data_IF_383516864940
#
_entry.id   IF_383516864940
#
_cell.length_a   1.000
_cell.length_b   1.000
_cell.length_c   1.000
_cell.angle_alpha   90.00
_cell.angle_beta   90.00
_cell.angle_gamma   90.00
#
_symmetry.space_group_name_H-M   'P 1'
#
loop_
_entity.id
_entity.type
_entity.pdbx_description
1 polymer ?
#
# COMPACT_ATOMS: atom_id res chain seq x y z
N UNK A 1 -16.55 8.70 -0.32
CA UNK A 1 -15.40 9.22 -0.69
C UNK A 1 -14.55 8.40 0.62
N UNK A 2 -13.25 7.82 0.54
CA UNK A 2 -12.58 6.68 0.56
C UNK A 2 -10.90 7.88 1.26
N UNK A 3 -10.62 7.61 2.23
CA UNK A 3 -9.42 8.83 2.86
C UNK A 3 -8.21 6.83 3.25
N UNK A 4 -7.23 7.13 3.42
CA UNK A 4 -6.31 5.96 4.04
C UNK A 4 -4.53 6.77 4.29
N UNK A 5 -5.03 7.44 5.54
CA UNK A 5 -4.26 8.03 6.43
C UNK A 5 -2.81 6.78 6.58
N UNK A 6 -1.85 6.77 5.45
CA UNK A 6 -0.65 6.38 5.94
C UNK A 6 0.15 6.99 6.83
N UNK A 7 0.89 6.36 7.16
CA UNK A 7 2.44 6.75 7.82
C UNK A 7 3.35 8.52 7.41
N UNK A 8 3.52 7.87 6.14
CA UNK A 8 4.02 8.88 5.80
C UNK A 8 3.44 9.63 4.25
N UNK A 9 2.00 9.11 4.19
CA UNK A 9 1.39 9.47 3.18
C UNK A 9 -0.22 9.84 3.30
N UNK A 10 -1.31 10.54 2.95
CA UNK A 10 -2.43 10.76 3.07
C UNK A 10 -3.27 10.38 1.47
N UNK A 11 -3.87 9.45 1.18
CA UNK A 11 -4.31 8.97 -0.04
C UNK A 11 -5.95 9.46 0.13
N UNK A 12 -6.95 10.04 -0.44
CA UNK A 12 -7.86 10.52 -1.16
C UNK A 12 -8.46 9.94 -2.46
N UNK A 13 -9.90 9.38 -2.27
CA UNK A 13 -10.82 8.76 -3.14
C UNK A 13 -11.88 9.13 -3.20
N UNK A 14 -12.64 9.91 -4.34
CA UNK A 14 -14.06 10.24 -4.37
C UNK A 14 -14.34 9.27 -5.24
N UNK A 15 -15.26 8.50 -5.38
CA UNK A 15 -16.22 7.45 -5.71
C UNK A 15 -17.45 7.65 -6.23
N UNK A 16 -18.05 7.54 -7.48
CA UNK A 16 -19.29 7.76 -8.10
C UNK A 16 -19.82 5.97 -7.79
N UNK A 17 -20.66 6.00 -6.57
CA UNK A 17 -21.24 4.61 -6.12
C UNK A 17 -21.98 4.12 -6.85
N UNK A 18 -22.24 3.33 -7.70
CA UNK A 18 -23.27 2.54 -8.28
C UNK A 18 -22.98 0.80 -8.11
N UNK A 19 -24.00 0.06 -8.96
CA UNK A 19 -23.52 -1.32 -9.65
C UNK A 19 -22.13 -1.16 -9.92
N UNK A 20 -22.07 -0.34 -10.99
CA UNK A 20 -20.49 -0.36 -11.67
C UNK A 20 -19.65 0.82 -10.80
N UNK A 21 -19.19 1.03 -9.89
CA UNK A 21 -18.46 2.30 -9.18
C UNK A 21 -17.32 2.61 -10.06
N UNK A 22 -16.85 3.76 -10.28
CA UNK A 22 -16.48 4.56 -10.89
C UNK A 22 -15.13 5.76 -9.99
N UNK A 23 -13.83 5.72 -10.19
CA UNK A 23 -13.07 6.84 -9.46
C UNK A 23 -13.61 7.86 -9.90
N UNK A 24 -14.12 8.77 -8.83
CA UNK A 24 -14.63 10.30 -10.03
C UNK A 24 -12.67 11.27 -9.94
N UNK A 25 -12.41 11.21 -9.04
CA UNK A 25 -10.85 11.91 -8.22
C UNK A 25 -9.88 11.10 -7.00
N UNK A 26 -8.82 11.67 -7.39
CA UNK A 26 -7.96 10.30 -6.21
C UNK A 26 -6.89 11.64 -5.94
N UNK A 27 -6.48 12.04 -4.99
CA UNK A 27 -5.27 12.91 -4.34
C UNK A 27 -4.46 11.69 -3.12
N UNK A 28 -3.27 12.37 -3.55
CA UNK A 28 -2.15 11.95 -2.29
C UNK A 28 -1.19 12.91 -2.20
N UNK A 29 -1.33 12.81 -0.44
CA UNK A 29 -0.34 14.69 -0.01
C UNK A 29 0.47 13.95 0.91
N UNK A 30 1.61 14.40 0.70
CA UNK A 30 3.23 13.87 1.98
C UNK A 30 2.63 14.55 3.04
N UNK A 31 2.24 13.51 4.17
CA UNK A 31 2.30 14.39 5.74
C UNK A 31 3.77 15.19 6.38
N UNK A 32 4.52 14.39 5.94
CA UNK A 32 5.86 15.15 6.35
C UNK A 32 6.25 15.35 7.88
N UNK A 33 6.07 16.30 8.18
CA UNK A 33 6.18 16.70 10.17
C UNK A 33 5.01 17.35 10.20
N UNK A 34 3.84 17.42 9.52
CA UNK A 34 2.82 18.33 9.62
C UNK A 34 1.63 17.48 10.44
N UNK A 35 0.64 17.84 11.01
CA UNK A 35 -0.41 16.74 11.71
C UNK A 35 -1.44 16.55 10.78
N UNK A 36 -1.56 15.23 10.70
CA UNK A 36 -2.23 14.34 10.21
C UNK A 36 -3.75 14.64 9.83
N UNK A 37 -4.42 14.85 10.94
CA UNK A 37 -5.86 15.58 10.95
C UNK A 37 -5.67 16.47 10.34
N UNK A 38 -5.05 17.37 10.24
CA UNK A 38 -5.06 18.79 9.24
C UNK A 38 -5.03 18.44 7.74
N UNK A 39 -3.89 17.91 7.54
CA UNK A 39 -3.61 17.35 6.38
C UNK A 39 -4.68 16.99 5.71
N UNK A 40 -5.48 15.92 6.74
CA UNK A 40 -6.77 14.84 6.29
C UNK A 40 -7.94 15.85 6.05
N UNK A 41 -8.36 16.62 6.48
CA UNK A 41 -9.34 17.61 6.12
C UNK A 41 -8.93 18.85 5.24
N UNK A 42 -7.62 19.46 4.80
CA UNK A 42 -7.42 20.42 4.11
C UNK A 42 -7.79 19.52 2.50
N UNK A 43 -6.99 18.45 2.43
CA UNK A 43 -7.57 17.25 1.45
C UNK A 43 -8.92 17.30 1.19
N UNK A 44 -9.73 16.72 2.46
CA UNK A 44 -11.27 16.60 1.97
C UNK A 44 -11.73 17.59 1.39
N UNK A 45 -11.43 19.02 2.21
CA UNK A 45 -12.21 20.23 1.55
C UNK A 45 -11.70 20.61 0.34
N UNK A 46 -10.49 20.03 -0.30
CA UNK A 46 -9.56 20.30 -1.51
C UNK A 46 -10.36 20.17 -2.40
N UNK A 47 -10.60 18.42 -2.60
CA UNK A 47 -11.14 17.38 -3.22
C UNK A 47 -13.11 18.46 -3.37
N UNK A 48 -13.87 18.76 -2.38
CA UNK A 48 -14.93 19.07 -2.27
C UNK A 48 -15.62 20.60 -3.04
N UNK A 49 -14.08 21.10 -2.90
CA UNK A 49 -14.50 22.21 -3.75
C UNK A 49 -13.68 22.36 -4.97
N UNK A 50 -13.01 21.46 -5.26
CA UNK A 50 -12.62 20.86 -7.02
C UNK A 50 -13.90 20.42 -7.69
N UNK A 51 -14.73 20.09 -6.97
CA UNK A 51 -15.94 19.14 -7.53
C UNK A 51 -17.42 20.00 -7.31
N UNK A 52 -17.40 20.97 -6.90
CA UNK A 52 -18.64 21.91 -6.50
C UNK A 52 -19.62 20.78 -5.65
N UNK A 53 -18.60 20.31 -4.45
CA UNK A 53 -19.33 19.41 -3.12
C UNK A 53 -19.75 20.44 -2.16
N UNK A 54 -20.79 20.14 -1.52
CA UNK A 54 -20.74 20.52 0.11
C UNK A 54 -20.32 19.37 0.74
N UNK A 55 -19.80 18.99 1.91
CA UNK A 55 -19.47 17.95 2.74
C UNK A 55 -21.23 16.70 2.97
N UNK A 56 -22.32 17.56 3.41
CA UNK A 56 -23.43 17.05 3.24
C UNK A 56 -24.00 16.13 1.89
N UNK A 57 -23.40 16.44 0.88
CA UNK A 57 -23.47 15.55 -0.53
C UNK A 57 -22.79 14.10 -0.41
N UNK A 58 -22.07 14.15 0.36
CA UNK A 58 -21.21 13.17 0.55
C UNK A 58 -21.86 11.93 1.59
N UNK A 59 -22.85 11.60 0.22
CA UNK A 59 -23.50 9.75 1.05
C UNK A 59 -22.26 9.23 1.95
N UNK A 60 -20.98 8.83 1.96
CA UNK A 60 -20.53 8.32 2.87
C UNK A 60 -18.76 8.62 3.13
N UNK A 61 -18.38 9.29 4.16
CA UNK A 61 -16.97 9.17 4.22
C UNK A 61 -16.44 8.33 5.17
N UNK A 62 -15.73 7.46 4.75
CA UNK A 62 -14.81 6.32 5.31
C UNK A 62 -13.49 5.98 5.13
N UNK A 63 -12.94 6.18 5.96
CA UNK A 63 -11.43 5.86 6.55
C UNK A 63 -10.49 4.89 6.98
N UNK A 64 -9.49 4.37 6.12
CA UNK A 64 -8.70 3.60 6.57
C UNK A 64 -7.43 3.72 7.43
N UNK A 65 -6.64 3.10 7.90
CA UNK A 65 -5.04 3.37 8.49
C UNK A 65 -5.77 4.08 10.09
N UNK A 66 -4.62 5.05 10.37
CA UNK A 66 -4.94 5.76 11.05
C UNK A 66 -6.04 6.99 11.62
N UNK A 67 -6.36 6.11 10.22
CA UNK A 67 -7.93 6.89 9.94
C UNK A 67 -9.09 7.51 11.13
N UNK A 68 -8.93 7.10 12.18
CA UNK A 68 -9.22 7.17 13.51
C UNK A 68 -9.03 9.24 13.75
N UNK A 69 -7.87 9.59 12.95
CA UNK A 69 -7.79 11.28 13.06
C UNK A 69 -8.94 11.83 12.20
N UNK A 70 -9.75 11.20 11.63
CA UNK A 70 -10.82 12.25 10.78
C UNK A 70 -11.99 12.54 11.35
N UNK A 71 -12.15 13.28 11.78
CA UNK A 71 -13.29 13.94 12.61
C UNK A 71 -14.53 13.79 11.97
N UNK A 72 -15.11 13.87 10.90
CA UNK A 72 -15.97 13.72 9.63
C UNK A 72 -16.58 12.31 9.35
N UNK A 73 -15.78 11.42 9.52
CA UNK A 73 -15.99 10.12 8.83
C UNK A 73 -17.27 9.69 9.74
N UNK A 74 -18.09 8.66 8.33
CA UNK A 74 -19.16 7.37 9.46
C UNK A 74 -18.96 6.85 9.46
N UNK A 75 -17.42 5.89 8.96
CA UNK A 75 -17.02 4.64 9.42
C UNK A 75 -15.28 4.71 9.25
N UNK A 76 -14.63 3.63 9.94
CA UNK A 76 -13.29 3.24 9.87
C UNK A 76 -13.53 1.86 9.25
N UNK A 77 -12.50 1.52 8.24
CA UNK A 77 -12.30 0.27 8.08
C UNK A 77 -10.86 -0.48 8.34
N UNK A 78 -10.48 -2.13 8.53
CA UNK A 78 -9.27 -2.24 8.25
C UNK A 78 -8.77 -2.28 7.62
N UNK A 79 -7.24 -1.74 7.38
CA UNK A 79 -6.30 -1.90 6.41
C UNK A 79 -6.16 -3.02 5.52
N UNK A 80 -6.68 -3.88 5.63
CA UNK A 80 -6.21 -5.31 5.03
C UNK A 80 -7.82 -5.34 4.79
N UNK A 81 -8.53 -5.11 4.90
CA UNK A 81 -10.37 -5.64 4.36
C UNK A 81 -10.02 -4.09 3.45
N UNK A 82 -10.00 -3.06 3.00
CA UNK A 82 -9.69 -2.11 2.16
C UNK A 82 -8.80 -2.19 1.27
N UNK A 83 -7.32 -2.66 1.25
CA UNK A 83 -6.81 -2.99 0.20
C UNK A 83 -6.56 -4.15 -0.33
N UNK A 84 -7.50 -5.51 0.24
CA UNK A 84 -8.30 -6.24 -0.44
C UNK A 84 -9.39 -5.66 -1.06
N UNK A 85 -10.20 -4.96 -0.65
CA UNK A 85 -11.92 -4.64 -2.10
C UNK A 85 -11.07 -3.82 -2.94
N UNK A 86 -10.07 -2.76 -2.36
CA UNK A 86 -9.41 -1.65 -3.71
C UNK A 86 -8.80 -2.72 -4.55
N UNK A 87 -8.09 -3.84 -4.53
CA UNK A 87 -7.47 -4.53 -5.14
C UNK A 87 -8.42 -5.55 -6.12
N UNK A 88 -9.15 -6.19 -5.30
CA UNK A 88 -10.46 -6.45 -6.27
C UNK A 88 -10.93 -5.64 -7.14
N UNK A 89 -11.27 -4.35 -6.69
CA UNK A 89 -11.62 -3.96 -8.18
C UNK A 89 -10.60 -3.32 -9.06
N UNK A 90 -9.69 -3.35 -9.03
CA UNK A 90 -8.87 -3.43 -10.01
C UNK A 90 -8.40 -4.85 -10.83
N UNK A 91 -8.67 -5.90 -10.07
CA UNK A 91 -8.18 -7.25 -10.81
C UNK A 91 -9.40 -8.16 -9.71
N UNK A 92 -10.55 -8.21 -10.57
CA UNK A 92 -11.69 -9.13 -9.71
C UNK A 92 -11.24 -10.78 -9.66
N UNK A 93 -10.42 -11.33 -10.63
CA UNK A 93 -9.49 -12.49 -10.16
C UNK A 93 -8.47 -12.28 -9.11
N UNK A 94 -8.43 -11.55 -8.50
CA UNK A 94 -7.32 -11.45 -7.09
C UNK A 94 -8.10 -12.65 -6.01
N UNK A 95 -6.30 -13.17 -5.71
CA UNK A 95 -6.92 -13.74 -4.54
C UNK A 95 -5.82 -13.92 -3.18
N UNK A 96 -4.47 -13.52 -3.62
CA UNK A 96 -3.57 -12.81 -2.33
C UNK A 96 -3.43 -11.40 -3.26
N UNK A 97 -3.65 -10.85 -1.70
CA UNK A 97 -3.13 -9.23 -1.57
C UNK A 97 -1.81 -8.82 -1.00
N UNK A 98 -0.72 -7.98 -0.91
CA UNK A 98 0.57 -7.64 -0.55
C UNK A 98 0.31 -6.30 -0.99
N UNK A 99 0.29 -6.24 0.26
CA UNK A 99 0.00 -4.77 1.27
C UNK A 99 1.70 -4.16 1.50
N UNK A 100 2.34 -3.06 0.90
CA UNK A 100 3.57 -2.90 1.09
C UNK A 100 3.56 -1.51 1.68
N UNK A 101 3.39 -1.87 3.46
CA UNK A 101 3.17 -0.31 3.80
C UNK A 101 4.36 0.64 4.22
N UNK A 102 4.50 1.48 4.58
CA UNK A 102 5.72 2.44 5.42
C UNK A 102 6.15 1.56 6.37
N UNK A 103 5.42 0.43 7.14
CA UNK A 103 5.94 0.11 8.20
C UNK A 103 5.91 -1.21 8.20
N UNK A 104 5.08 -1.93 7.43
CA UNK A 104 5.21 -3.36 7.06
C UNK A 104 4.52 -3.33 6.02
N UNK A 105 4.99 -5.08 5.97
CA UNK A 105 4.52 -5.74 4.67
C UNK A 105 3.39 -6.47 4.97
N UNK A 106 2.03 -6.91 4.51
CA UNK A 106 1.27 -7.82 4.81
C UNK A 106 0.89 -8.22 3.42
N UNK A 107 0.79 -9.81 3.76
CA UNK A 107 0.05 -10.50 2.77
C UNK A 107 -1.48 -11.30 2.72
N UNK A 108 -2.56 -11.00 2.45
CA UNK A 108 -3.96 -10.86 3.13
C UNK A 108 -4.95 -12.24 1.81
N UNK A 109 -4.89 -13.52 2.37
CA UNK A 109 -5.40 -14.34 1.46
C UNK A 109 -6.86 -14.11 1.20
N UNK A 110 -7.92 -14.08 -0.21
CA UNK A 110 -9.21 -13.41 -0.15
C UNK A 110 -10.01 -14.47 -1.18
N UNK A 111 -11.24 -14.27 -0.48
CA UNK A 111 -12.13 -14.78 -1.13
C UNK A 111 -12.61 -13.88 -2.66
N UNK A 112 -13.71 -14.98 -3.58
CA UNK A 112 -14.01 -13.46 -4.79
C UNK A 112 -14.90 -12.72 -4.31
N UNK A 113 -15.51 -12.73 -3.65
CA UNK A 113 -16.09 -11.57 -2.91
C UNK A 113 -15.17 -10.38 -2.43
N UNK A 114 -13.99 -10.76 -2.12
CA UNK A 114 -12.55 -9.53 -1.42
C UNK A 114 -13.00 -9.68 0.28
N UNK A 115 -13.26 -11.10 0.54
CA UNK A 115 -13.22 -11.10 1.95
C UNK A 115 -12.36 -12.17 2.70
N UNK A 116 -11.76 -11.00 4.07
CA UNK A 116 -10.23 -11.75 4.22
C UNK A 116 -10.77 -13.01 4.56
N UNK A 117 -9.81 -13.85 4.26
CA UNK A 117 -9.54 -15.16 4.35
C UNK A 117 -8.77 -15.86 6.01
N UNK A 118 -7.49 -15.18 5.42
CA UNK A 118 -6.20 -15.14 6.06
C UNK A 118 -5.49 -14.41 6.15
N UNK A 119 -4.43 -13.63 6.80
CA UNK A 119 -3.22 -13.18 6.51
C UNK A 119 -2.26 -13.16 7.33
N UNK A 120 -0.99 -12.98 6.74
CA UNK A 120 0.39 -12.93 7.46
C UNK A 120 0.60 -11.76 7.15
N UNK A 121 1.64 -10.98 8.14
CA UNK A 121 2.15 -9.72 8.30
C UNK A 121 3.69 -9.96 9.09
N UNK A 122 4.79 -8.90 8.34
CA UNK A 122 6.39 -9.06 8.54
C UNK A 122 5.68 -8.17 10.35
N UNK A 123 6.79 -8.60 11.36
CA UNK A 123 6.71 -8.10 12.53
C UNK A 123 6.92 -6.32 12.51
N UNK A 124 7.14 -5.67 13.71
CA UNK A 124 7.85 -4.78 13.79
C UNK A 124 8.54 -4.08 13.71
N UNK A 125 9.60 -4.89 13.09
CA UNK A 125 11.27 -4.68 12.34
C UNK A 125 10.92 -3.95 10.99
N UNK A 126 11.55 -2.60 11.18
CA UNK A 126 11.53 -1.62 9.76
C UNK A 126 12.22 -2.28 8.56
N UNK A 127 13.63 -2.83 8.72
CA UNK A 127 14.27 -3.96 8.15
C UNK A 127 12.98 -3.90 6.98
N UNK A 128 12.16 -4.53 6.49
CA UNK A 128 11.29 -5.41 5.52
C UNK A 128 10.36 -4.12 5.13
N UNK A 129 9.95 -3.00 4.85
CA UNK A 129 8.94 -1.54 4.99
C UNK A 129 9.93 -0.83 4.37
N UNK A 130 8.75 -0.23 3.98
CA UNK A 130 9.10 1.14 2.80
C UNK A 130 9.87 2.32 3.72
N UNK A 131 9.52 2.68 4.81
CA UNK A 131 10.12 3.25 6.05
C UNK A 131 11.53 3.02 5.76
N UNK A 132 11.89 1.48 5.86
CA UNK A 132 13.53 0.84 5.51
C UNK A 132 14.17 1.76 4.49
N UNK A 133 13.41 1.16 3.50
CA UNK A 133 13.80 1.77 2.17
C UNK A 133 13.97 4.05 1.98
N UNK A 134 12.73 4.12 2.49
CA UNK A 134 13.11 5.79 2.45
C UNK A 134 14.37 6.31 3.16
N UNK A 135 14.80 5.75 4.40
CA UNK A 135 15.88 6.05 5.21
C UNK A 135 16.79 5.63 4.10
N UNK A 136 17.03 4.58 3.74
CA UNK A 136 18.55 4.41 3.23
C UNK A 136 18.57 5.21 1.86
N UNK A 137 17.73 5.15 0.80
CA UNK A 137 17.37 6.40 0.05
C UNK A 137 17.84 7.66 0.57
N UNK A 138 17.49 8.22 1.22
CA UNK A 138 17.86 9.64 1.71
C UNK A 138 19.49 9.55 2.43
N UNK A 139 19.82 8.81 2.77
CA UNK A 139 21.07 8.18 3.46
C UNK A 139 22.23 7.90 1.96
N UNK A 140 21.95 7.33 0.72
CA UNK A 140 22.72 7.28 -0.48
C UNK A 140 22.26 8.98 -1.43
N UNK A 141 21.45 9.84 -0.74
CA UNK A 141 21.40 11.02 -2.18
C UNK A 141 20.26 10.77 -2.75
N UNK A 142 18.94 10.04 -2.53
CA UNK A 142 18.05 9.74 -3.43
C UNK A 142 16.55 10.15 -2.90
N UNK A 143 15.87 10.08 -3.68
CA UNK A 143 14.72 10.66 -3.57
C UNK A 143 14.21 8.85 -3.78
N UNK A 144 12.94 8.86 -2.87
CA UNK A 144 11.88 7.50 -2.75
C UNK A 144 11.50 7.16 -4.29
N UNK A 145 11.54 8.17 -5.10
CA UNK A 145 10.94 8.27 -6.28
C UNK A 145 11.89 7.15 -7.71
N UNK A 146 12.83 7.72 -6.64
CA UNK A 146 14.60 7.60 -7.92
C UNK A 146 14.78 6.13 -7.86
N UNK A 147 14.39 5.48 -6.36
CA UNK A 147 14.91 4.03 -6.01
C UNK A 147 14.96 2.99 -6.43
N UNK A 148 13.54 3.20 -7.32
CA UNK A 148 12.76 1.90 -8.36
C UNK A 148 13.58 1.91 -9.48
N UNK A 149 14.03 3.08 -10.23
CA UNK A 149 14.89 3.24 -11.54
C UNK A 149 16.60 2.88 -11.22
N UNK A 150 17.03 3.58 -10.15
CA UNK A 150 18.47 3.12 -9.69
C UNK A 150 18.04 1.86 -9.31
N UNK A 151 17.74 0.79 -8.73
CA UNK A 151 17.58 -0.38 -8.44
C UNK A 151 17.74 -1.10 -9.88
N UNK A 152 17.47 -1.02 -11.04
CA UNK A 152 17.16 -1.45 -12.17
C UNK A 152 18.49 -1.40 -13.02
N UNK A 153 19.47 -0.66 -12.39
CA UNK A 153 21.26 -0.10 -13.42
C UNK A 153 22.06 -0.65 -12.49
N UNK A 154 21.54 -1.99 -11.11
CA UNK A 154 22.29 -2.74 -10.81
C UNK A 154 22.98 -3.64 -11.17
N UNK A 155 24.42 -3.84 -11.26
CA UNK A 155 25.46 -5.01 -12.14
C UNK A 155 25.49 -6.11 -11.43
N UNK A 156 26.30 -6.10 -9.90
CA UNK A 156 26.62 -6.79 -9.15
C UNK A 156 25.97 -6.55 -7.46
N UNK A 157 24.77 -7.19 -7.46
CA UNK A 157 23.93 -6.74 -5.97
C UNK A 157 24.53 -7.45 -4.93
N UNK A 158 24.61 -6.65 -4.06
CA UNK A 158 25.31 -6.95 -2.62
C UNK A 158 24.28 -6.65 -1.88
N UNK A 159 24.00 -8.17 -1.05
CA UNK A 159 22.38 -8.62 -0.24
C UNK A 159 22.22 -7.98 1.19
N UNK A 160 21.86 -6.97 1.58
CA UNK A 160 22.05 -6.52 3.10
C UNK A 160 21.77 -7.58 3.99
N UNK A 161 22.04 -7.39 5.90
CA UNK A 161 21.87 -8.45 6.37
C UNK A 161 20.26 -8.38 6.61
N UNK A 162 19.83 -9.95 6.68
CA UNK A 162 18.21 -9.58 6.64
C UNK A 162 17.32 -9.30 8.23
N UNK A 163 18.29 -9.54 9.15
CA UNK A 163 17.73 -9.84 10.16
C UNK A 163 17.32 -8.50 11.29
N UNK A 164 17.45 -7.16 10.83
CA UNK A 164 17.56 -6.40 11.63
C UNK A 164 17.72 -5.03 10.79
N UNK A 165 16.76 -3.84 10.78
CA UNK A 165 16.95 -2.80 10.47
C UNK A 165 18.27 -2.37 10.76
N UNK A 166 18.94 -1.97 11.75
CA UNK A 166 20.25 -1.35 12.49
C UNK A 166 21.20 -1.92 11.90
N UNK A 167 21.37 -3.64 11.78
CA UNK A 167 21.95 -4.39 11.26
C UNK A 167 22.42 -4.03 9.73
N UNK A 168 20.95 -3.93 8.76
CA UNK A 168 20.77 -3.52 7.68
C UNK A 168 21.49 -2.24 7.49
N UNK A 169 21.29 -1.23 8.09
CA UNK A 169 21.75 0.20 8.13
C UNK A 169 23.67 -0.11 8.28
N UNK A 170 23.94 -0.90 9.27
CA UNK A 170 25.41 -0.90 9.21
C UNK A 170 26.02 -1.45 8.39
N UNK A 171 25.06 -2.73 7.65
CA UNK A 171 25.59 -2.79 6.31
C UNK A 171 25.81 -2.32 5.02
N UNK A 172 24.92 -1.12 4.68
CA UNK A 172 24.94 -0.08 3.73
C UNK A 172 26.44 0.63 4.25
N UNK A 173 26.94 0.93 5.19
CA UNK A 173 27.48 1.91 5.55
C UNK A 173 28.37 1.32 4.96
N UNK A 174 28.73 0.07 5.62
CA UNK A 174 29.77 -1.10 5.25
C UNK A 174 30.15 -0.85 3.93
N UNK A 175 28.75 -0.80 2.70
CA UNK A 175 29.33 -1.12 1.51
C UNK A 175 29.39 0.47 0.94
N UNK A 176 28.96 1.22 1.22
CA UNK A 176 29.41 2.32 0.97
C UNK A 176 31.13 2.49 1.37
N UNK A 177 31.32 2.61 2.20
CA UNK A 177 32.99 2.46 2.33
C UNK A 177 33.69 1.44 1.90
N UNK A 178 33.44 0.35 1.56
CA UNK A 178 34.04 -0.19 0.22
C UNK A 178 33.93 0.16 -0.75
N UNK A 179 32.81 0.64 -1.16
CA UNK A 179 33.00 1.31 -2.91
C UNK A 179 31.61 0.79 -3.49
N UNK A 180 30.79 0.11 -2.81
CA UNK A 180 29.54 -0.46 -3.87
C UNK A 180 29.12 0.46 -4.58
N UNK A 181 28.17 0.61 -5.76
CA UNK A 181 27.86 1.39 -6.17
C UNK A 181 26.55 1.49 -5.23
N UNK A 182 25.91 2.50 -5.43
CA UNK A 182 24.10 2.62 -5.21
C UNK A 182 23.11 2.04 -5.37
N UNK A 183 23.32 1.16 -7.00
CA UNK A 183 22.17 0.60 -7.94
C UNK A 183 22.40 -0.47 -7.09
N UNK A 184 23.80 -1.18 -6.74
CA UNK A 184 24.07 -2.83 -6.24
C UNK A 184 23.56 -2.69 -4.34
N UNK A 185 23.83 -1.52 -4.05
CA UNK A 185 23.37 -1.40 -2.60
C UNK A 185 21.77 -1.50 -2.35
N UNK A 186 21.02 -0.54 -3.59
CA UNK A 186 19.43 -0.35 -3.51
C UNK A 186 19.01 -1.98 -3.95
N UNK A 187 19.36 -2.66 -4.90
CA UNK A 187 19.36 -3.93 -5.19
C UNK A 187 18.90 -4.83 -4.38
N UNK A 188 20.25 -5.13 -3.77
CA UNK A 188 20.39 -5.67 -2.21
C UNK A 188 19.50 -5.53 -1.48
N UNK A 189 19.08 -4.53 -0.87
CA UNK A 189 18.09 -4.25 -0.09
C UNK A 189 16.43 -4.41 -1.06
N UNK A 190 16.21 -4.37 -2.21
CA UNK A 190 15.25 -4.82 -2.92
C UNK A 190 15.02 -6.26 -2.57
N UNK A 191 16.17 -6.59 -2.79
CA UNK A 191 15.88 -8.51 -3.01
C UNK A 191 16.00 -9.29 -1.67
N UNK A 192 16.19 -8.80 -0.49
CA UNK A 192 16.10 -8.60 0.76
C UNK A 192 14.72 -8.74 1.03
N UNK A 193 14.27 -7.53 0.96
CA UNK A 193 12.79 -7.39 1.12
C UNK A 193 11.69 -8.47 0.26
N UNK A 194 12.40 -8.74 -1.13
CA UNK A 194 11.54 -9.62 -1.57
C UNK A 194 10.91 -11.34 -1.17
N UNK A 195 12.84 -11.24 -0.64
CA UNK A 195 12.68 -12.92 0.04
C UNK A 195 11.67 -12.74 1.07
N UNK A 196 11.39 -11.43 1.83
CA UNK A 196 10.56 -11.38 3.13
C UNK A 196 8.89 -12.05 2.50
N UNK A 197 8.35 -10.93 1.53
CA UNK A 197 7.53 -11.05 1.00
C UNK A 197 6.82 -12.35 -0.30
N UNK A 198 7.80 -12.91 0.11
CA UNK A 198 7.94 -14.68 -0.85
C UNK A 198 7.61 -15.34 0.24
N UNK A 199 8.17 -15.16 1.40
CA UNK A 199 8.27 -15.66 2.87
C UNK A 199 6.84 -15.91 3.46
N UNK A 200 5.96 -14.62 3.10
CA UNK A 200 4.89 -14.20 3.95
C UNK A 200 3.84 -15.18 3.30
N UNK A 201 3.92 -14.55 1.48
CA UNK A 201 3.03 -15.50 0.71
C UNK A 201 3.02 -16.82 0.84
N UNK A 202 4.19 -17.20 1.25
CA UNK A 202 4.69 -18.89 1.27
C UNK A 202 3.59 -19.54 2.58
N UNK A 203 3.67 -18.73 3.77
CA UNK A 203 3.46 -18.82 4.88
C UNK A 203 2.00 -19.06 5.09
N UNK A 204 1.40 -18.03 4.02
CA UNK A 204 -0.22 -17.61 4.15
C UNK A 204 -0.68 -18.41 3.00
N UNK A 205 0.25 -19.41 1.95
CA UNK A 205 -0.25 -20.43 1.15
C UNK A 205 -1.07 -19.59 0.44
N UNK A 206 -0.59 -18.44 -0.35
CA UNK A 206 -0.89 -17.77 -1.20
C UNK A 206 -1.69 -18.13 -2.52
N UNK A 207 -1.97 -17.75 -3.17
CA UNK A 207 -3.10 -17.96 -4.73
C UNK A 207 -2.60 -17.21 -5.19
N UNK A 208 -2.20 -17.62 -6.87
CA UNK A 208 -2.06 -16.19 -7.82
C UNK A 208 -3.88 -16.28 -8.06
N UNK A 209 -3.78 -14.93 -9.09
CA UNK A 209 -2.71 -13.76 -8.84
C UNK A 209 -3.05 -12.94 -7.41
N UNK A 210 -1.37 -12.40 -7.74
CA UNK A 210 -1.10 -11.73 -6.39
C UNK A 210 -0.95 -10.21 -6.72
N UNK A 211 -1.94 -9.21 -6.20
CA UNK A 211 -1.98 -8.22 -6.22
C UNK A 211 -1.38 -7.31 -5.51
N UNK A 212 -0.36 -6.85 -5.94
CA UNK A 212 0.39 -5.65 -5.19
C UNK A 212 -0.37 -4.24 -4.98
N UNK A 213 -0.16 -3.79 -3.54
CA UNK A 213 -0.62 -2.88 -3.17
C UNK A 213 -0.24 -1.50 -1.86
N UNK A 214 -0.49 -0.91 -2.02
CA UNK A 214 0.47 0.30 -0.87
C UNK A 214 1.76 0.98 -1.83
N UNK A 215 2.07 2.00 -0.30
CA UNK A 215 3.21 2.60 -0.97
C UNK A 215 4.15 2.36 -2.27
N UNK A 216 4.69 0.86 -1.95
CA UNK A 216 6.13 0.62 -2.72
C UNK A 216 5.90 -0.25 -3.58
N UNK A 217 3.76 -0.44 -4.15
CA UNK A 217 3.24 -1.24 -4.79
C UNK A 217 3.75 -1.16 -6.62
N UNK A 218 4.67 0.56 -7.06
CA UNK A 218 4.43 1.09 -8.33
C UNK A 218 6.14 1.25 -8.34
N UNK A 219 7.08 0.47 -7.33
CA UNK A 219 8.69 0.77 -7.09
C UNK A 219 8.86 -0.46 -7.96
N UNK A 220 9.31 0.31 -9.52
CA UNK A 220 9.68 -1.35 -10.15
C UNK A 220 11.00 -1.96 -9.87
N UNK A 221 11.80 -1.64 -9.46
CA UNK A 221 13.39 -2.12 -8.45
C UNK A 221 12.87 -3.15 -7.43
N UNK A 222 11.29 -2.89 -6.61
CA UNK A 222 10.95 -3.52 -5.83
C UNK A 222 10.33 -4.92 -7.11
N UNK A 223 9.08 -4.90 -7.41
CA UNK A 223 8.47 -5.37 -8.35
C UNK A 223 9.56 -6.51 -9.19
N UNK A 224 10.64 -5.92 -9.66
CA UNK A 224 11.59 -6.87 -10.68
C UNK A 224 12.20 -8.14 -9.52
N UNK A 225 13.04 -7.46 -8.02
CA UNK A 225 13.14 -8.14 -6.78
C UNK A 225 12.17 -9.40 -6.98
N UNK A 226 10.99 -9.39 -6.43
CA UNK A 226 9.84 -10.12 -6.29
C UNK A 226 9.60 -11.38 -7.41
N UNK A 227 10.47 -10.78 -8.64
CA UNK A 227 9.93 -11.73 -9.53
C UNK A 227 11.02 -12.43 -10.49
N UNK A 228 12.53 -12.15 -10.02
CA UNK A 228 13.59 -12.87 -9.87
C UNK A 228 13.55 -13.62 -8.94
N UNK A 229 13.37 -13.00 -7.36
CA UNK A 229 13.14 -14.04 -6.51
C UNK A 229 12.11 -15.10 -6.96
N UNK A 230 10.75 -14.90 -6.78
CA UNK A 230 10.12 -16.38 -7.86
C UNK A 230 10.65 -16.79 -8.38
N UNK A 231 11.45 -16.61 -9.51
CA UNK A 231 12.43 -17.31 -10.27
C UNK A 231 13.13 -18.51 -9.93
N UNK A 232 14.47 -17.78 -8.85
CA UNK A 232 15.07 -18.33 -7.94
C UNK A 232 14.46 -19.65 -7.01
N UNK A 233 13.63 -19.17 -6.62
CA UNK A 233 12.23 -20.03 -5.71
C UNK A 233 11.69 -21.60 -6.48
N UNK A 234 11.74 -21.52 -7.31
CA UNK A 234 10.49 -21.96 -8.35
C UNK A 234 9.07 -21.53 -8.12
N UNK A 235 9.00 -20.62 -7.91
CA UNK A 235 7.74 -20.42 -7.72
C UNK A 235 6.88 -19.64 -8.55
N UNK A 236 5.58 -19.98 -9.13
CA UNK A 236 5.15 -19.77 -10.01
C UNK A 236 3.66 -18.96 -9.98
N UNK A 237 3.98 -17.45 -8.97
CA UNK A 237 2.84 -16.79 -9.25
C UNK A 237 3.38 -15.65 -10.15
N UNK A 238 1.60 -14.94 -10.26
CA UNK A 238 1.70 -14.12 -11.06
C UNK A 238 1.56 -12.77 -10.02
N UNK A 239 2.26 -11.58 -10.70
CA UNK A 239 2.30 -10.54 -9.65
C UNK A 239 1.45 -9.76 -10.68
N UNK A 240 0.61 -8.98 -10.60
CA UNK A 240 -0.19 -7.57 -10.74
C UNK A 240 -0.03 -6.27 -10.21
N UNK A 241 0.07 -5.13 -10.46
CA UNK A 241 -0.31 -3.91 -10.32
C UNK A 241 -0.71 -3.29 -10.77
N UNK A 242 -1.37 -2.57 -9.96
CA UNK A 242 -2.36 -1.49 -11.35
C UNK A 242 -1.77 0.18 -11.24
N UNK A 243 -1.67 0.81 -11.94
CA UNK A 243 -1.59 2.79 -11.59
C UNK A 243 -1.31 3.31 -10.57
N UNK A 244 -2.95 2.80 -10.16
CA UNK A 244 -3.29 3.39 -9.13
C UNK A 244 -3.27 2.48 -7.73
N UNK A 245 -2.90 1.49 -7.84
CA UNK A 245 -2.46 0.78 -7.12
C UNK A 245 -2.47 1.29 -5.30
N UNK A 246 -1.48 2.35 -5.36
CA UNK A 246 -1.38 2.88 -4.39
C UNK A 246 -2.75 3.54 -3.58
N UNK A 247 -3.36 3.85 -4.27
CA UNK A 247 -4.82 4.11 -4.10
C UNK A 247 -5.85 3.26 -3.44
N UNK A 248 -5.26 1.82 -3.27
CA UNK A 248 -6.14 0.65 -3.00
C UNK A 248 -6.75 0.61 -1.80
N UNK A 249 -5.80 1.19 -0.73
CA UNK A 249 -6.34 1.89 0.79
C UNK A 249 -7.84 2.85 0.94
N UNK A 250 -7.91 3.65 0.66
CA UNK A 250 -8.49 4.59 -0.19
C UNK A 250 -9.92 4.37 -0.77
N UNK A 251 -9.56 3.64 -1.74
CA UNK A 251 -10.75 3.35 -2.51
C UNK A 251 -11.42 2.05 -2.04
N UNK A 252 -10.89 1.42 -1.38
CA UNK A 252 -11.94 0.28 -0.84
C UNK A 252 -12.22 0.83 0.42
N UNK A 253 -11.87 1.89 1.37
CA UNK A 253 -12.96 2.28 1.97
C UNK A 253 -14.20 3.47 1.45
N UNK A 254 -13.56 3.67 0.37
CA UNK A 254 -14.95 4.32 0.05
C UNK A 254 -15.76 2.89 -0.51
N UNK A 255 -15.59 2.14 -1.46
CA UNK A 255 -16.43 1.17 -1.74
C UNK A 255 -17.18 0.46 -0.60
N UNK A 256 -16.50 0.05 0.11
CA UNK A 256 -17.47 -0.27 1.78
C UNK A 256 -18.26 0.49 2.63
N UNK A 257 -17.56 2.25 2.20
CA UNK A 257 -18.86 3.41 2.71
C UNK A 257 -19.97 3.15 1.98
N UNK A 258 -19.66 3.37 0.66
CA UNK A 258 -20.76 2.96 -0.26
C UNK A 258 -21.95 1.87 -0.09
N UNK A 259 -21.20 0.43 0.13
CA UNK A 259 -21.75 -0.68 0.56
C UNK A 259 -22.84 -0.46 1.74
N UNK A 260 -22.09 0.16 2.88
CA UNK A 260 -22.73 0.10 4.14
C UNK A 260 -23.38 1.66 4.11
N UNK A 261 -23.46 2.47 3.65
CA UNK A 261 -24.53 3.41 3.36
C UNK A 261 -25.90 3.14 2.44
N UNK A 262 -25.93 2.21 1.29
CA UNK A 262 -26.84 1.34 0.64
C UNK A 262 -27.66 0.62 1.84
N UNK A 263 -27.08 -0.36 2.36
CA UNK A 263 -27.79 -1.12 3.74
C UNK A 263 -27.98 -0.67 4.35
N UNK A 264 -27.39 0.42 5.17
CA UNK A 264 -27.95 1.13 6.18
C UNK A 264 -29.79 2.06 5.88
N UNK A 265 -29.94 2.59 4.49
CA UNK A 265 -30.95 2.82 4.10
C UNK A 265 -32.09 1.68 3.84
N UNK A 266 -31.38 0.84 3.67
CA UNK A 266 -32.68 -0.42 3.06
C UNK A 266 -33.15 -1.20 4.15
N UNK A 267 -32.65 -1.21 5.71
CA UNK A 267 -32.67 -1.45 6.90
C UNK A 267 -33.60 -0.41 7.41
N UNK A 268 -33.22 1.07 7.41
CA UNK A 268 -34.33 1.96 8.08
C UNK A 268 -35.75 2.21 6.86
N UNK A 269 -35.87 1.83 5.72
CA UNK A 269 -36.73 1.80 5.03
C UNK A 269 -37.58 0.55 5.13
N UNK A 270 -37.46 -0.81 6.19
CA UNK A 270 -37.66 -1.65 6.06
C UNK A 270 -38.59 -1.77 7.59
N UNK A 271 -37.85 -0.62 8.75
CA UNK A 271 -38.35 -0.06 9.98
C UNK A 271 -39.46 0.89 10.01
N UNK A 272 -39.71 1.45 8.57
CA UNK A 272 -40.26 3.15 8.46
C UNK A 272 -41.86 2.18 8.40
#
# INVERSE_FOLDING_TARGET
MGIDIGSNFIKLVLVDYSDHPKIRDKQTEKIRKRNPSVVAEEMIQAMLDKHDLKYEEVAYLASTGEGDLVKRKRGHFYGMTTHSKGANFFFPSARTVVDMGALYVRAVKISPDARVEDYKMTGQCASGSGQFVENISRYLGLSIEEVGDVSLEATEPEVSSGICAVLAETDVINMVSRGITTPNIIKGIHISIAGRIIKLISSLKGESPIILTGGMSLNKGMIQAIEEQLKETGKKFEILTHPDAIYAGALGAALWGGYRHIRLKEKMAVTA
#
